data_IF_525721378847
#
_entry.id   IF_525721378847
#
_cell.length_a   1.000
_cell.length_b   1.000
_cell.length_c   1.000
_cell.angle_alpha   90.00
_cell.angle_beta   90.00
_cell.angle_gamma   90.00
#
_symmetry.space_group_name_H-M   'P 1'
#
loop_
_entity.id
_entity.type
_entity.pdbx_description
1 polymer ?
#
# COMPACT_ATOMS: atom_id res chain seq x y z
N UNK A 1 9.94 2.22 11.82
CA UNK A 1 10.55 1.50 11.00
C UNK A 1 10.65 0.27 11.80
N UNK A 2 11.17 -0.83 10.56
CA UNK A 2 10.87 -2.25 10.98
C UNK A 2 12.31 -2.80 10.94
N UNK A 3 13.20 -2.58 11.12
CA UNK A 3 14.43 -3.38 11.45
C UNK A 3 14.71 -4.38 10.49
N UNK A 4 13.76 -5.27 11.66
CA UNK A 4 13.97 -6.54 11.95
C UNK A 4 13.38 -7.52 9.63
N UNK A 5 12.44 -6.27 9.62
CA UNK A 5 12.08 -7.15 8.45
C UNK A 5 12.92 -6.49 7.46
N UNK A 6 13.70 -5.44 7.16
CA UNK A 6 14.72 -4.72 6.47
C UNK A 6 15.58 -5.53 6.09
N UNK A 7 16.00 -6.24 7.32
CA UNK A 7 17.70 -6.96 7.49
C UNK A 7 17.25 -8.38 6.86
N UNK A 8 16.09 -9.04 7.02
CA UNK A 8 15.61 -10.65 6.18
C UNK A 8 15.35 -10.13 4.56
N UNK A 9 14.99 -8.72 4.13
CA UNK A 9 15.00 -8.56 2.95
C UNK A 9 16.12 -8.16 1.96
N UNK A 10 16.82 -7.40 3.09
CA UNK A 10 18.62 -7.11 2.53
C UNK A 10 19.49 -8.27 2.24
N UNK A 11 18.99 -9.38 3.41
CA UNK A 11 19.19 -10.99 3.04
C UNK A 11 18.87 -11.43 1.51
N UNK A 12 17.50 -11.34 1.62
CA UNK A 12 16.77 -12.14 0.02
C UNK A 12 17.31 -11.85 -0.69
N UNK A 13 17.88 -9.67 -1.00
CA UNK A 13 17.92 -9.75 -2.17
C UNK A 13 19.75 -9.79 -2.43
N UNK A 14 20.26 -9.87 -1.31
CA UNK A 14 22.39 -10.13 -0.95
C UNK A 14 22.01 -11.84 -1.80
N UNK A 15 21.75 -13.07 -1.65
CA UNK A 15 20.94 -14.16 -2.09
C UNK A 15 20.78 -14.29 -2.99
N UNK A 16 20.09 -13.46 -3.58
CA UNK A 16 18.98 -13.92 -4.99
C UNK A 16 19.72 -13.27 -6.19
N UNK A 17 20.75 -13.99 -6.22
CA UNK A 17 21.45 -14.74 -7.19
C UNK A 17 20.54 -15.19 -8.73
N UNK A 18 19.33 -15.36 -8.35
CA UNK A 18 18.64 -16.00 -9.29
C UNK A 18 16.98 -16.58 -8.56
N UNK A 19 16.76 -16.15 -7.23
CA UNK A 19 15.70 -16.67 -6.35
C UNK A 19 14.34 -15.94 -6.83
N UNK A 20 13.35 -16.15 -7.05
CA UNK A 20 12.10 -15.55 -6.57
C UNK A 20 11.75 -14.90 -5.58
N UNK A 21 12.51 -13.61 -5.06
CA UNK A 21 11.22 -13.41 -3.49
C UNK A 21 9.93 -13.44 -4.04
N UNK A 22 9.29 -14.28 -3.69
CA UNK A 22 7.84 -13.94 -3.40
C UNK A 22 7.21 -13.56 -1.65
N UNK A 23 7.06 -12.72 -1.63
CA UNK A 23 6.28 -11.87 -1.36
C UNK A 23 4.69 -11.84 -0.88
N UNK A 24 3.97 -12.71 0.29
CA UNK A 24 2.65 -12.78 0.37
C UNK A 24 2.44 -12.66 1.88
N UNK A 25 1.80 -11.98 1.49
CA UNK A 25 0.83 -10.60 2.99
C UNK A 25 -0.30 -11.85 3.04
N UNK A 26 0.08 -12.36 4.44
CA UNK A 26 -1.11 -12.94 4.79
C UNK A 26 -2.08 -13.04 6.12
N UNK A 27 -3.07 -12.56 6.51
CA UNK A 27 -3.73 -12.60 7.49
C UNK A 27 -4.26 -13.85 8.61
N UNK A 28 -3.41 -13.86 9.64
CA UNK A 28 -4.09 -14.59 10.54
C UNK A 28 -4.72 -13.95 11.79
N UNK A 29 -6.04 -14.77 11.90
CA UNK A 29 -7.06 -14.32 12.47
C UNK A 29 -6.30 -13.66 14.32
N UNK A 30 -5.03 -14.59 14.24
CA UNK A 30 -4.58 -14.78 15.42
C UNK A 30 -3.42 -13.44 15.74
N UNK A 31 -2.56 -13.75 14.71
CA UNK A 31 -1.39 -13.44 14.76
C UNK A 31 -0.86 -11.84 14.04
N UNK A 32 -1.70 -10.72 13.15
CA UNK A 32 -2.27 -10.03 12.11
C UNK A 32 -1.51 -9.98 11.00
N UNK A 33 -1.05 -9.03 10.10
CA UNK A 33 -0.79 -9.33 9.10
C UNK A 33 0.98 -9.67 9.04
N UNK A 34 1.09 -11.06 8.07
CA UNK A 34 2.17 -11.46 8.08
C UNK A 34 3.01 -11.35 6.23
N UNK A 35 4.38 -11.10 6.72
CA UNK A 35 5.28 -11.08 5.14
C UNK A 35 5.65 -12.60 5.10
N UNK A 36 5.46 -13.08 3.73
CA UNK A 36 6.46 -14.82 4.06
C UNK A 36 7.61 -14.44 2.86
N UNK A 37 8.60 -14.40 2.82
CA UNK A 37 9.83 -14.80 2.65
C UNK A 37 10.75 -15.80 2.28
N UNK A 38 10.57 -16.37 1.06
CA UNK A 38 11.58 -17.52 1.12
C UNK A 38 12.74 -17.26 0.19
N UNK A 39 14.02 -17.69 0.93
CA UNK A 39 15.27 -17.24 0.57
C UNK A 39 15.83 -19.29 0.90
N UNK A 40 16.71 -19.67 -0.31
CA UNK A 40 16.98 -20.58 -0.57
C UNK A 40 16.01 -21.91 -0.32
N UNK A 41 14.66 -21.69 -0.38
CA UNK A 41 13.63 -22.94 -0.41
C UNK A 41 13.51 -23.01 1.48
N UNK A 42 14.20 -22.10 1.88
CA UNK A 42 13.77 -21.54 3.55
C UNK A 42 12.25 -20.96 3.26
N UNK A 43 11.23 -20.91 4.04
CA UNK A 43 10.23 -20.06 4.01
C UNK A 43 10.93 -19.43 5.53
N UNK A 44 10.78 -17.70 5.83
CA UNK A 44 10.48 -17.09 6.81
C UNK A 44 9.73 -16.13 7.27
N UNK A 45 9.17 -16.16 8.02
CA UNK A 45 7.45 -15.45 8.40
C UNK A 45 8.21 -14.13 9.17
N UNK A 46 7.62 -12.83 9.07
CA UNK A 46 7.99 -12.00 9.84
C UNK A 46 6.18 -11.41 10.07
N UNK A 47 6.14 -11.12 11.16
CA UNK A 47 5.22 -10.29 11.90
C UNK A 47 4.54 -8.73 11.09
N UNK A 48 4.27 -8.03 10.75
CA UNK A 48 4.31 -6.96 10.70
C UNK A 48 3.99 -5.71 11.73
N UNK A 49 4.45 -5.02 12.42
CA UNK A 49 4.54 -4.20 13.44
C UNK A 49 3.03 -3.86 13.26
N UNK A 50 2.31 -3.04 14.50
CA UNK A 50 1.42 -2.24 14.17
C UNK A 50 1.27 -1.01 13.54
N UNK A 51 0.54 -0.52 12.79
CA UNK A 51 0.96 0.63 11.92
C UNK A 51 1.08 2.09 12.55
N UNK A 52 0.71 1.83 13.96
CA UNK A 52 0.74 3.41 14.96
C UNK A 52 2.55 3.01 15.41
N UNK A 53 3.31 1.84 15.18
CA UNK A 53 4.53 1.98 16.07
C UNK A 53 5.64 2.13 14.68
N UNK A 54 4.77 1.70 13.44
CA UNK A 54 5.93 2.04 12.29
C UNK A 54 6.07 3.34 11.54
N UNK A 55 5.51 4.59 12.51
CA UNK A 55 5.77 5.87 11.76
C UNK A 55 6.83 6.56 12.17
N UNK A 56 7.58 7.05 11.00
CA UNK A 56 8.93 7.95 11.02
C UNK A 56 8.70 9.38 11.13
N UNK A 57 9.98 10.17 10.74
CA UNK A 57 10.02 11.54 11.06
C UNK A 57 9.06 11.81 9.87
N UNK A 58 9.17 11.30 8.92
CA UNK A 58 8.51 11.91 7.86
C UNK A 58 9.61 12.93 6.78
N UNK A 59 8.41 12.98 5.38
CA UNK A 59 9.01 13.67 4.27
C UNK A 59 9.26 15.29 4.90
N UNK A 60 10.25 16.48 4.99
CA UNK A 60 10.15 17.72 5.27
C UNK A 60 9.39 18.50 4.17
N UNK A 61 8.45 18.10 3.22
CA UNK A 61 7.98 18.49 1.51
C UNK A 61 6.80 19.39 2.40
N UNK A 62 6.84 20.61 1.84
CA UNK A 62 5.39 21.40 2.26
C UNK A 62 4.18 21.21 1.56
N UNK A 63 4.83 20.22 0.14
CA UNK A 63 3.47 20.20 -0.35
C UNK A 63 3.50 18.79 -0.76
N UNK A 64 2.23 17.77 -1.17
CA UNK A 64 2.63 16.44 -1.43
C UNK A 64 2.49 16.05 -2.82
N UNK A 65 3.64 15.83 -3.76
CA UNK A 65 3.61 15.51 -5.14
C UNK A 65 3.32 14.39 -5.27
N UNK A 66 2.10 13.36 -5.99
CA UNK A 66 2.30 12.51 -5.94
C UNK A 66 3.36 11.19 -6.90
N UNK A 67 3.61 12.50 -8.17
CA UNK A 67 5.22 12.27 -8.85
C UNK A 67 6.23 12.12 -8.26
N UNK A 68 6.69 12.78 -7.05
CA UNK A 68 7.92 12.99 -6.23
C UNK A 68 8.21 11.68 -5.91
N UNK A 69 9.52 11.40 -5.92
CA UNK A 69 10.33 9.92 -5.77
C UNK A 69 10.29 10.07 -4.00
N UNK A 70 10.05 11.17 -3.54
CA UNK A 70 9.51 11.02 -1.82
C UNK A 70 8.24 10.73 -1.39
N UNK A 71 7.15 10.54 -2.34
CA UNK A 71 5.93 10.27 -2.03
C UNK A 71 5.58 9.03 -2.85
N UNK A 72 6.00 9.17 -4.17
CA UNK A 72 5.47 7.97 -5.08
C UNK A 72 5.30 6.53 -4.20
N UNK A 73 6.34 5.95 -3.72
CA UNK A 73 6.15 4.77 -2.99
C UNK A 73 5.01 4.31 -2.05
N UNK A 74 4.77 5.35 -1.14
CA UNK A 74 3.55 5.81 -0.14
C UNK A 74 2.47 5.90 -1.03
N UNK A 75 2.37 6.40 -2.30
CA UNK A 75 0.78 6.79 -3.26
C UNK A 75 0.79 5.50 -4.49
N UNK A 76 2.10 4.84 -4.89
CA UNK A 76 1.69 3.69 -5.46
C UNK A 76 1.41 2.42 -4.38
N UNK A 77 1.62 1.95 -3.10
CA UNK A 77 1.16 1.14 -2.49
C UNK A 77 -0.26 1.39 -1.81
N UNK A 78 -0.95 2.60 -1.43
CA UNK A 78 -2.40 3.18 -1.34
C UNK A 78 -2.81 2.32 -2.66
N UNK A 79 -2.77 2.69 -3.98
CA UNK A 79 -3.07 2.71 -5.37
C UNK A 79 -2.96 1.06 -5.77
N UNK A 80 -2.22 0.51 -5.13
CA UNK A 80 -2.25 -0.91 -5.92
C UNK A 80 -2.63 -1.69 -5.05
N UNK A 81 -3.19 -1.22 -4.12
CA UNK A 81 -3.85 -1.85 -2.66
C UNK A 81 -5.02 -2.05 -3.25
N UNK A 82 -5.89 -0.95 -3.91
CA UNK A 82 -6.95 -0.67 -4.38
C UNK A 82 -7.49 -1.27 -5.42
N UNK A 83 -6.42 -1.37 -6.41
CA UNK A 83 -6.48 -1.99 -7.87
C UNK A 83 -6.33 -3.60 -7.09
N UNK A 84 -5.94 -4.43 -5.94
CA UNK A 84 -5.99 -5.32 -5.71
C UNK A 84 -7.38 -5.87 -5.01
N UNK A 85 -7.76 -4.83 -4.28
CA UNK A 85 -9.04 -5.10 -3.81
C UNK A 85 -10.13 -5.34 -5.50
N UNK A 86 -10.40 -3.97 -6.04
CA UNK A 86 -10.93 -4.49 -7.17
C UNK A 86 -10.88 -5.90 -7.89
N UNK A 87 -9.71 -6.72 -7.98
CA UNK A 87 -9.72 -8.19 -8.89
C UNK A 87 -9.71 -9.36 -8.40
N UNK A 88 -10.79 -8.98 -6.49
CA UNK A 88 -10.87 -9.57 -5.45
C UNK A 88 -12.54 -9.25 -5.55
N UNK A 89 -12.79 -8.14 -6.02
CA UNK A 89 -13.92 -7.54 -5.64
C UNK A 89 -14.60 -6.66 -6.71
N UNK A 90 -15.12 -7.44 -7.73
CA UNK A 90 -15.49 -6.71 -9.19
C UNK A 90 -16.56 -5.67 -8.84
N UNK A 91 -17.16 -5.69 -8.18
CA UNK A 91 -18.39 -4.95 -7.27
C UNK A 91 -17.87 -3.91 -6.81
N UNK A 92 -16.52 -3.56 -6.90
CA UNK A 92 -16.07 -2.47 -5.73
C UNK A 92 -16.57 -0.89 -6.94
N UNK A 93 -16.76 0.09 -5.71
CA UNK A 93 -16.88 1.29 -6.57
C UNK A 93 -16.31 2.52 -6.07
N UNK A 94 -15.92 3.27 -7.00
CA UNK A 94 -15.02 4.61 -6.04
C UNK A 94 -15.95 4.96 -4.94
N UNK A 95 -17.19 4.47 -4.91
CA UNK A 95 -17.98 5.46 -3.74
C UNK A 95 -17.09 4.61 -2.35
N UNK A 96 -16.76 3.43 -2.64
CA UNK A 96 -16.90 2.01 -1.38
C UNK A 96 -15.38 2.51 -1.42
N UNK A 97 -14.59 3.35 -2.29
CA UNK A 97 -13.14 3.14 -1.56
C UNK A 97 -12.78 4.72 -1.13
N UNK A 98 -13.74 5.70 -1.53
CA UNK A 98 -13.73 7.35 -1.38
C UNK A 98 -14.31 6.71 0.43
N UNK A 99 -14.78 6.21 1.05
CA UNK A 99 -15.12 5.57 2.38
C UNK A 99 -13.94 5.45 3.20
N UNK A 100 -13.67 4.75 2.87
CA UNK A 100 -12.54 3.97 3.15
C UNK A 100 -11.32 4.86 3.39
N UNK A 101 -10.89 5.45 2.57
CA UNK A 101 -9.92 6.61 2.40
C UNK A 101 -10.18 7.60 2.96
N UNK A 102 -11.17 8.17 3.36
CA UNK A 102 -11.73 8.95 4.37
C UNK A 102 -11.26 9.14 5.53
N UNK A 103 -12.19 7.77 5.67
CA UNK A 103 -11.59 6.94 7.40
C UNK A 103 -10.21 6.91 7.38
N UNK A 104 -9.66 6.39 6.78
CA UNK A 104 -8.26 6.29 7.20
C UNK A 104 -7.69 7.77 7.19
N UNK A 105 -7.89 8.29 6.27
CA UNK A 105 -7.62 9.69 6.35
C UNK A 105 -7.82 10.62 7.73
N UNK A 106 -8.53 9.95 8.47
CA UNK A 106 -8.81 10.49 9.99
C UNK A 106 -7.82 10.12 10.74
N UNK A 107 -7.58 8.85 11.09
CA UNK A 107 -7.23 7.94 11.75
C UNK A 107 -6.70 6.64 10.87
N UNK A 108 -5.45 6.46 10.39
CA UNK A 108 -5.24 5.61 9.69
C UNK A 108 -4.81 4.63 10.26
N UNK A 109 -4.66 4.25 11.79
CA UNK A 109 -4.37 3.03 12.60
C UNK A 109 -5.89 2.89 12.67
N UNK A 110 -7.21 3.26 12.49
CA UNK A 110 -8.42 2.61 13.14
C UNK A 110 -8.88 1.52 12.82
N UNK A 111 -9.52 0.58 13.83
CA UNK A 111 -10.13 -0.83 13.60
C UNK A 111 -10.75 -1.02 11.92
N UNK A 112 -10.60 -2.02 11.25
CA UNK A 112 -10.97 -2.21 9.95
C UNK A 112 -11.47 -3.79 10.14
N UNK A 113 -12.47 -4.07 9.48
CA UNK A 113 -12.53 -5.38 8.93
C UNK A 113 -11.93 -6.39 8.15
N UNK A 114 -11.77 -7.25 8.29
CA UNK A 114 -10.57 -7.82 7.81
C UNK A 114 -10.98 -8.24 5.97
N UNK A 115 -12.33 -8.07 5.35
CA UNK A 115 -12.52 -8.34 3.60
C UNK A 115 -12.87 -6.26 3.40
N UNK A 116 -12.56 -5.21 4.05
CA UNK A 116 -13.10 -4.02 3.95
C UNK A 116 -11.33 -3.44 3.05
N UNK A 117 -12.22 -2.70 1.88
CA UNK A 117 -11.00 -1.85 1.54
C UNK A 117 -10.02 -1.31 2.15
N UNK A 118 -10.34 -0.67 3.09
CA UNK A 118 -9.52 -0.14 3.98
C UNK A 118 -8.48 -0.93 5.10
N UNK A 119 -8.83 -2.07 5.35
CA UNK A 119 -7.99 -3.72 5.66
C UNK A 119 -6.85 -3.95 4.96
N UNK A 120 -7.15 -3.28 3.45
CA UNK A 120 -5.81 -4.01 2.42
C UNK A 120 -5.22 -2.56 2.26
N UNK A 121 -5.47 -1.45 2.56
CA UNK A 121 -4.76 -0.14 2.19
C UNK A 121 -4.23 -0.40 4.13
N UNK A 122 -4.69 -0.24 4.80
CA UNK A 122 -3.89 -0.35 6.04
C UNK A 122 -2.92 -1.40 6.22
N UNK A 123 -2.83 -2.50 5.29
CA UNK A 123 -1.70 -4.21 5.26
C UNK A 123 -0.70 -3.01 4.32
N UNK A 124 -0.88 -2.63 3.34
CA UNK A 124 -0.10 -1.95 2.18
C UNK A 124 0.47 -0.87 3.04
N UNK A 125 0.13 0.02 3.84
CA UNK A 125 0.64 0.96 5.20
C UNK A 125 2.03 0.09 5.35
N UNK A 126 1.01 -0.27 6.48
CA UNK A 126 2.09 -1.42 7.13
C UNK A 126 3.29 -1.89 6.53
N UNK A 127 3.40 -2.53 5.25
CA UNK A 127 4.44 -3.01 4.42
C UNK A 127 5.45 -1.63 3.66
N UNK A 128 4.58 -0.84 3.78
CA UNK A 128 5.77 0.64 2.93
C UNK A 128 6.26 1.46 4.31
N UNK A 129 5.40 1.85 5.41
CA UNK A 129 6.25 1.88 6.58
C UNK A 129 7.21 1.06 7.33
N UNK A 130 7.36 0.37 7.19
CA UNK A 130 8.10 -0.87 7.21
C UNK A 130 9.76 -0.53 6.70
N UNK A 131 9.30 0.08 5.48
CA UNK A 131 10.19 0.42 4.59
C UNK A 131 10.87 1.27 4.32
N UNK A 132 9.85 2.25 4.81
CA UNK A 132 9.79 3.51 4.32
C UNK A 132 9.71 5.03 5.72
N UNK A 133 10.25 5.96 5.89
CA UNK A 133 10.46 6.65 7.05
C UNK A 133 8.88 8.09 6.77
N UNK A 134 7.72 7.70 6.90
CA UNK A 134 6.62 8.46 6.76
C UNK A 134 6.33 8.90 7.86
N UNK A 135 5.91 10.09 8.20
CA UNK A 135 5.08 10.72 9.41
C UNK A 135 3.69 10.22 9.48
N UNK A 136 2.94 9.83 10.58
CA UNK A 136 1.47 9.93 10.28
C UNK A 136 0.70 10.98 9.32
N UNK A 137 1.35 12.14 9.60
CA UNK A 137 0.88 13.45 8.82
C UNK A 137 1.08 13.13 7.16
N UNK A 138 2.08 12.58 6.68
CA UNK A 138 2.48 12.32 5.43
C UNK A 138 1.35 11.21 4.88
N UNK A 139 1.05 9.84 5.49
CA UNK A 139 0.40 8.89 5.52
C UNK A 139 -1.00 10.07 4.99
N UNK A 140 -2.08 10.49 5.74
CA UNK A 140 -3.00 11.09 5.72
C UNK A 140 -3.32 12.23 4.92
N UNK A 141 -2.07 12.64 4.57
CA UNK A 141 -1.76 13.50 3.11
C UNK A 141 -2.09 12.51 2.29
N UNK A 142 -1.48 11.61 1.53
CA UNK A 142 -1.44 10.92 0.70
C UNK A 142 -2.86 10.11 0.70
N UNK A 143 -3.64 9.94 1.79
CA UNK A 143 -4.85 9.49 1.37
C UNK A 143 -5.95 10.55 0.83
N UNK A 144 -5.51 11.70 1.75
CA UNK A 144 -6.50 12.91 1.49
C UNK A 144 -6.41 13.65 -0.02
N UNK A 145 -5.39 13.05 -0.86
CA UNK A 145 -4.76 13.67 -2.18
C UNK A 145 -5.59 12.54 -3.13
N UNK A 146 -5.14 11.31 -3.10
CA UNK A 146 -6.13 9.86 -3.34
C UNK A 146 -7.64 10.15 -3.34
N UNK A 147 -7.95 10.58 -2.28
CA UNK A 147 -9.42 10.58 -1.69
C UNK A 147 -10.17 11.63 -3.08
N UNK A 148 -9.38 12.94 -3.29
CA UNK A 148 -9.41 13.86 -3.76
C UNK A 148 -9.39 13.63 -5.69
N UNK A 149 -8.59 12.82 -5.75
CA UNK A 149 -7.97 12.25 -7.22
C UNK A 149 -9.70 11.21 -7.30
N UNK A 150 -9.70 10.59 -6.40
CA UNK A 150 -11.24 9.25 -6.83
C UNK A 150 -12.80 10.32 -6.67
N UNK A 151 -12.97 11.31 -6.00
CA UNK A 151 -13.92 12.14 -6.10
C UNK A 151 -13.83 12.90 -7.85
N UNK A 152 -12.41 13.33 -8.46
CA UNK A 152 -12.33 14.09 -9.47
C UNK A 152 -12.72 13.30 -10.46
N UNK A 153 -12.34 12.06 -10.71
CA UNK A 153 -12.48 10.76 -11.38
C UNK A 153 -14.17 10.15 -11.25
N UNK A 154 -14.81 10.11 -10.53
CA UNK A 154 -15.78 9.85 -10.31
C UNK A 154 -16.65 10.84 -10.66
N UNK A 155 -16.68 12.45 -10.51
CA UNK A 155 -17.28 13.09 -11.47
C UNK A 155 -17.29 13.30 -12.89
N UNK A 156 -16.22 13.11 -13.41
CA UNK A 156 -15.87 13.07 -14.71
C UNK A 156 -16.16 11.95 -15.34
N UNK A 157 -16.12 9.99 -14.92
CA UNK A 157 -16.16 9.26 -15.64
C UNK A 157 -17.08 8.14 -14.84
N UNK A 158 -18.14 8.57 -14.04
CA UNK A 158 -19.23 7.86 -13.50
C UNK A 158 -18.20 6.80 -12.04
N UNK A 159 -19.38 6.03 -11.96
CA UNK A 159 -18.75 5.77 -10.01
C UNK A 159 -17.77 4.57 -10.47
N UNK A 160 -17.43 4.11 -11.29
CA UNK A 160 -15.43 3.54 -11.68
C UNK A 160 -14.24 4.15 -12.52
N UNK A 161 -14.82 5.66 -12.53
CA UNK A 161 -13.97 6.08 -13.29
C UNK A 161 -12.35 5.97 -12.54
N UNK A 162 -12.38 6.47 -11.20
CA UNK A 162 -10.78 5.98 -10.29
C UNK A 162 -10.47 4.84 -10.64
N UNK A 163 -11.24 3.75 -10.47
CA UNK A 163 -10.70 2.28 -10.14
C UNK A 163 -10.12 2.11 -12.06
N UNK A 164 -10.66 2.59 -13.09
CA UNK A 164 -10.32 2.13 -14.53
C UNK A 164 -9.19 3.42 -14.74
N UNK A 165 -8.73 4.39 -14.19
CA UNK A 165 -8.33 5.52 -14.34
C UNK A 165 -6.79 5.37 -13.47
N UNK A 166 -6.78 4.67 -12.66
CA UNK A 166 -5.70 3.96 -12.10
C UNK A 166 -5.28 2.36 -12.81
N UNK A 167 -6.41 1.48 -13.56
CA UNK A 167 -5.98 0.37 -13.59
C UNK A 167 -5.07 1.07 -15.15
N UNK A 168 -5.24 1.87 -15.66
CA UNK A 168 -4.96 2.31 -16.75
C UNK A 168 -3.58 2.78 -16.67
N UNK A 169 -3.64 3.73 -15.91
CA UNK A 169 -1.97 3.87 -15.18
C UNK A 169 -0.95 2.85 -15.22
N UNK A 170 -1.60 2.00 -14.17
CA UNK A 170 -0.76 0.84 -13.89
C UNK A 170 -0.49 -0.66 -14.92
N UNK A 171 -1.15 -0.42 -15.97
CA UNK A 171 -1.27 -0.90 -17.91
C UNK A 171 0.01 -0.46 -18.07
N UNK A 172 -0.10 0.68 -18.51
CA UNK A 172 0.76 1.81 -18.97
C UNK A 172 2.19 1.40 -18.19
N UNK A 173 2.36 1.60 -17.36
CA UNK A 173 3.58 1.85 -16.83
C UNK A 173 4.14 0.36 -16.62
N UNK A 174 3.70 -0.97 -16.79
CA UNK A 174 4.08 -2.05 -16.95
C UNK A 174 4.77 -2.55 -17.73
N UNK A 175 4.15 -1.44 -19.05
CA UNK A 175 5.13 -1.69 -20.53
C UNK A 175 6.41 -0.76 -20.79
N UNK A 176 6.72 -0.16 -20.04
CA UNK A 176 8.24 0.64 -19.96
C UNK A 176 8.91 -0.17 -19.04
N UNK A 177 8.95 -1.33 -18.37
CA UNK A 177 9.68 -2.11 -17.88
C UNK A 177 9.78 -2.97 -18.65
N UNK A 178 9.51 -3.44 -20.31
CA UNK A 178 9.61 -4.96 -20.82
C UNK A 178 11.09 -4.47 -22.17
N UNK A 179 11.64 -3.54 -21.95
CA UNK A 179 12.47 -3.29 -23.12
C UNK A 179 13.93 -3.63 -22.48
#
# INVERSE_FOLDING_TARGET
MDQALRDLLAQAMDKSGKDSVEMLVSHDENSGPTVRVTIDGQTHTHVLKPLAELYGKGVEAPTLDPASPEYMPLCLAIEESILSCERETPDLTDTRVLLALERLAIKPEADTHPDDVASDIQNALRMCLSLENYSRRDVQRALRKIAKSVQRHTRADGPYGYLRFIAKVFSTSRSFFRT
#
